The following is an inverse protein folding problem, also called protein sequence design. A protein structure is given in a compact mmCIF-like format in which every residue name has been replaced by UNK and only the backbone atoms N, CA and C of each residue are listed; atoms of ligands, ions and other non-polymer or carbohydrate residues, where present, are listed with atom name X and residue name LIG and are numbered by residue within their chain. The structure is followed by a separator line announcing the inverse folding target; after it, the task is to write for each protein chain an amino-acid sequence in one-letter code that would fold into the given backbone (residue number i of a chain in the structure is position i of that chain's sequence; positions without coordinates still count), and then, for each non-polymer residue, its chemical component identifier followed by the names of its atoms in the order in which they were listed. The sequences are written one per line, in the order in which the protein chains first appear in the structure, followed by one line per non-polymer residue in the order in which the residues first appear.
data_IF_950845665569
#
_entry.id   IF_950845665569
#
_cell.length_a   1.000
_cell.length_b   1.000
_cell.length_c   1.000
_cell.angle_alpha   90.00
_cell.angle_beta   90.00
_cell.angle_gamma   90.00
#
_symmetry.space_group_name_H-M   'P 1'
#
loop_
_entity.id
_entity.type
_entity.pdbx_description
1 polymer ?
#
# COMPACT_ATOMS: atom_id res chain seq x y z
N UNK A 1 8.75 -17.45 -1.29
CA UNK A 1 8.14 -17.04 0.34
C UNK A 1 6.66 -16.51 -0.43
N UNK A 2 6.65 -15.74 -1.02
CA UNK A 2 5.12 -15.17 -1.11
C UNK A 2 4.31 -15.80 -2.64
N UNK A 3 5.19 -16.78 -3.26
CA UNK A 3 4.38 -17.67 -3.55
C UNK A 3 3.20 -18.63 -2.89
N UNK A 4 4.91 -19.22 -1.80
CA UNK A 4 4.16 -20.16 -0.53
C UNK A 4 2.65 -19.76 -0.27
N UNK A 5 3.04 -18.78 0.32
CA UNK A 5 1.67 -17.72 0.82
C UNK A 5 0.41 -17.93 -0.02
N UNK A 6 0.48 -17.44 -1.09
CA UNK A 6 -0.49 -17.52 -2.13
C UNK A 6 -0.89 -19.23 -1.97
N UNK A 7 -0.04 -19.96 -2.18
CA UNK A 7 -0.85 -21.38 -2.44
C UNK A 7 -0.75 -21.75 -0.98
N UNK A 8 -0.75 -21.49 -0.11
CA UNK A 8 -1.02 -22.39 1.70
C UNK A 8 -2.09 -21.63 1.70
N UNK A 9 -3.25 -20.07 1.21
CA UNK A 9 -3.89 -19.77 1.16
C UNK A 9 -5.25 -20.25 0.20
N UNK A 10 -4.86 -21.52 -0.63
CA UNK A 10 -5.90 -21.63 -1.53
C UNK A 10 -6.14 -20.55 -2.83
N UNK A 11 -5.13 -19.32 -2.60
CA UNK A 11 -5.03 -18.56 -3.94
C UNK A 11 -4.67 -19.13 -5.41
N UNK A 12 -4.90 -18.21 -6.20
CA UNK A 12 -4.23 -18.16 -7.86
C UNK A 12 -2.91 -17.23 -7.82
N UNK A 13 -2.34 -17.62 -8.10
CA UNK A 13 -0.84 -17.11 -8.41
C UNK A 13 -1.13 -16.89 -10.06
N UNK A 14 -0.95 -15.53 -10.06
CA UNK A 14 -0.15 -15.19 -11.28
C UNK A 14 0.98 -14.53 -11.50
N UNK A 15 2.10 -14.64 -12.55
CA UNK A 15 3.49 -15.23 -12.76
C UNK A 15 3.31 -14.15 -14.29
N UNK A 16 4.12 -13.19 -14.00
CA UNK A 16 4.27 -12.20 -15.37
C UNK A 16 5.89 -12.94 -15.86
N UNK A 17 6.01 -13.28 -16.86
CA UNK A 17 7.35 -13.08 -17.49
C UNK A 17 7.94 -12.12 -18.01
N UNK A 18 7.03 -10.90 -18.56
CA UNK A 18 8.17 -9.47 -18.93
C UNK A 18 7.15 -8.62 -17.28
N UNK A 19 7.72 -8.32 -16.78
CA UNK A 19 7.81 -6.85 -15.64
C UNK A 19 6.84 -5.57 -15.95
N UNK A 20 7.24 -5.37 -17.52
CA UNK A 20 6.68 -4.52 -18.64
C UNK A 20 5.00 -4.21 -18.33
N UNK A 21 4.74 -5.47 -18.21
CA UNK A 21 3.56 -5.88 -18.81
C UNK A 21 2.41 -5.95 -17.62
N UNK A 22 3.13 -5.57 -16.21
CA UNK A 22 2.28 -5.20 -14.95
C UNK A 22 0.64 -4.67 -15.49
N UNK A 23 1.52 -3.47 -16.00
CA UNK A 23 -0.33 -2.32 -16.14
C UNK A 23 -1.28 -3.31 -16.49
N UNK A 24 -0.92 -3.72 -17.75
CA UNK A 24 -2.21 -4.67 -18.69
C UNK A 24 -2.68 -6.01 -17.78
N UNK A 25 -1.80 -6.22 -17.19
CA UNK A 25 -2.29 -7.83 -15.95
C UNK A 25 -2.54 -7.19 -14.85
N UNK A 26 -2.33 -6.30 -14.47
CA UNK A 26 -3.01 -5.12 -12.97
C UNK A 26 -4.74 -5.22 -14.23
N UNK A 27 -5.11 -4.82 -15.09
CA UNK A 27 -6.21 -5.00 -15.37
C UNK A 27 -6.83 -6.04 -15.71
N UNK A 28 -6.40 -6.67 -16.50
CA UNK A 28 -6.99 -8.36 -16.65
C UNK A 28 -7.02 -8.99 -15.44
N UNK A 29 -6.30 -9.43 -14.68
CA UNK A 29 -6.23 -10.24 -13.67
C UNK A 29 -6.84 -9.36 -12.65
N UNK A 30 -6.99 -8.49 -12.36
CA UNK A 30 -7.69 -7.71 -10.95
C UNK A 30 -7.28 -8.15 -9.85
N UNK A 31 -6.22 -7.84 -9.38
CA UNK A 31 -5.58 -8.90 -8.08
C UNK A 31 -6.39 -8.48 -6.94
N UNK A 32 -6.58 -9.26 -6.57
CA UNK A 32 -6.97 -8.97 -4.56
C UNK A 32 -5.94 -8.73 -3.51
N UNK A 33 -4.78 -9.21 -3.63
CA UNK A 33 -3.31 -8.71 -2.97
C UNK A 33 -2.17 -9.27 -3.99
N UNK A 34 -1.18 -8.05 -3.55
CA UNK A 34 0.13 -8.69 -4.74
C UNK A 34 1.11 -7.79 -3.67
N UNK A 35 2.57 -8.24 -3.67
CA UNK A 35 3.06 -7.94 -3.24
C UNK A 35 4.33 -7.51 -4.38
N UNK A 36 4.61 -6.03 -3.70
CA UNK A 36 5.66 -5.02 -4.53
C UNK A 36 6.95 -4.51 -3.64
N UNK A 37 7.58 -4.06 -4.40
CA UNK A 37 9.08 -3.38 -4.34
C UNK A 37 8.78 -1.77 -4.07
N UNK A 38 9.77 -0.92 -2.99
CA UNK A 38 9.48 -0.13 -3.02
C UNK A 38 9.48 1.10 -4.44
N UNK A 39 10.40 0.75 -5.69
CA UNK A 39 10.30 1.19 -6.87
C UNK A 39 8.87 1.04 -7.44
N UNK A 40 8.36 0.17 -7.55
CA UNK A 40 6.70 0.12 -8.04
C UNK A 40 6.15 0.81 -7.75
N UNK A 41 6.19 1.63 -5.97
CA UNK A 41 5.10 2.15 -5.95
C UNK A 41 5.13 3.92 -6.16
N UNK A 42 6.15 4.17 -6.21
CA UNK A 42 7.61 5.06 -6.48
C UNK A 42 6.83 5.59 -7.84
N UNK A 43 7.45 4.60 -8.92
CA UNK A 43 6.82 4.48 -10.28
C UNK A 43 5.41 4.69 -10.46
N UNK A 44 4.61 4.32 -9.93
CA UNK A 44 3.15 4.71 -10.14
C UNK A 44 2.73 6.09 -9.00
N UNK A 45 3.09 6.21 -8.21
CA UNK A 45 3.14 8.11 -7.49
C UNK A 45 3.78 8.77 -8.36
N UNK A 46 4.75 8.98 -8.87
CA UNK A 46 5.24 9.62 -10.27
C UNK A 46 4.33 9.86 -11.29
N UNK A 47 4.29 8.47 -11.81
CA UNK A 47 3.09 8.48 -13.11
C UNK A 47 1.79 9.10 -13.14
N UNK A 48 1.14 9.24 -11.73
CA UNK A 48 -0.03 9.65 -11.02
C UNK A 48 0.28 11.28 -11.14
N UNK A 49 1.23 11.76 -10.61
CA UNK A 49 1.51 13.28 -10.39
C UNK A 49 2.00 13.74 -11.84
N UNK A 50 2.85 12.70 -12.21
CA UNK A 50 3.14 13.55 -13.88
C UNK A 50 1.72 13.86 -14.74
N UNK A 51 0.41 12.77 -14.16
CA UNK A 51 -0.85 13.13 -15.10
C UNK A 51 -1.43 14.23 -14.36
N UNK A 52 -1.41 14.13 -13.25
CA UNK A 52 -1.90 15.60 -12.51
C UNK A 52 -1.81 17.03 -13.18
N UNK A 53 -0.20 16.91 -12.90
CA UNK A 53 0.50 17.88 -13.03
C UNK A 53 -0.04 18.61 -14.62
N UNK A 54 -0.05 17.91 -15.71
CA UNK A 54 -0.30 18.06 -16.67
C UNK A 54 -1.86 18.47 -17.17
N UNK A 55 -2.91 18.44 -16.04
CA UNK A 55 -4.37 18.72 -16.09
C UNK A 55 -4.27 19.95 -15.36
N UNK A 56 -5.61 20.36 -15.88
CA UNK A 56 -6.75 21.71 -15.58
C UNK A 56 -6.36 21.81 -14.22
N UNK A 57 -6.79 23.36 -14.15
CA UNK A 57 -6.70 23.41 -12.62
C UNK A 57 -8.11 22.85 -11.48
N UNK A 58 -8.67 23.28 -12.50
CA UNK A 58 -9.82 22.46 -11.67
C UNK A 58 -9.40 20.92 -10.98
N UNK A 59 -9.10 20.12 -11.94
CA UNK A 59 -9.07 18.53 -11.90
C UNK A 59 -8.14 18.53 -10.77
N UNK A 60 -6.58 19.22 -10.52
CA UNK A 60 -5.69 19.84 -9.75
C UNK A 60 -6.61 19.84 -8.07
N UNK A 61 -6.90 20.85 -8.59
CA UNK A 61 -7.15 21.43 -7.09
C UNK A 61 -8.76 19.76 -6.64
N UNK A 62 -9.19 19.40 -7.52
CA UNK A 62 -10.28 18.57 -7.25
C UNK A 62 -9.41 16.91 -6.58
N UNK A 63 -8.18 16.26 -7.40
CA UNK A 63 -7.50 15.84 -6.95
C UNK A 63 -6.74 15.76 -5.58
N UNK A 64 -6.38 17.23 -5.20
CA UNK A 64 -5.47 17.58 -3.89
C UNK A 64 -6.48 17.29 -3.15
N UNK A 65 -7.99 18.02 -3.05
CA UNK A 65 -9.12 17.52 -2.06
C UNK A 65 -8.93 16.15 -1.70
N UNK A 66 -9.42 15.43 -2.59
CA UNK A 66 -9.79 13.90 -2.44
C UNK A 66 -9.09 13.30 -1.96
N UNK A 67 -7.35 13.35 -2.34
CA UNK A 67 -6.38 12.83 -1.72
C UNK A 67 -6.33 13.23 0.13
N UNK A 68 -6.81 14.70 0.14
CA UNK A 68 -6.82 15.18 1.71
C UNK A 68 -7.52 14.54 2.23
N UNK A 69 -9.46 13.99 1.99
CA UNK A 69 -9.96 13.76 2.46
C UNK A 69 -9.52 12.35 2.49
N UNK A 70 -8.96 11.39 2.11
CA UNK A 70 -8.51 9.65 2.14
C UNK A 70 -7.62 10.08 3.30
N UNK A 71 -6.57 10.86 3.36
CA UNK A 71 -5.29 10.80 4.69
C UNK A 71 -6.20 11.59 5.62
N UNK A 72 -7.48 12.45 5.90
CA UNK A 72 -7.76 12.16 7.33
C UNK A 72 -8.78 10.94 7.79
N UNK A 73 -9.44 10.18 6.50
CA UNK A 73 -9.89 8.85 6.70
C UNK A 73 -8.95 8.35 7.49
N UNK A 74 -7.77 8.33 6.81
CA UNK A 74 -6.73 7.08 6.90
C UNK A 74 -6.22 7.46 8.74
N UNK A 75 -6.15 8.80 8.99
CA UNK A 75 -5.45 9.22 10.14
C UNK A 75 -6.70 8.59 11.23
N UNK A 76 -7.31 8.78 11.21
CA UNK A 76 -8.99 8.14 11.94
C UNK A 76 -8.55 6.78 12.03
N UNK A 77 -8.23 5.92 11.20
CA UNK A 77 -8.44 4.40 11.39
C UNK A 77 -6.99 4.09 12.09
N UNK A 78 -5.70 5.08 11.57
CA UNK A 78 -4.66 5.11 12.73
C UNK A 78 -4.81 5.39 14.03
N UNK A 79 -5.37 6.39 14.74
CA UNK A 79 -5.79 6.33 15.62
C UNK A 79 -6.93 5.65 16.50
N UNK A 80 -7.54 4.93 15.46
CA UNK A 80 -8.47 4.39 16.50
C UNK A 80 -10.15 5.30 16.62
N UNK A 81 -9.85 6.25 15.89
CA UNK A 81 -10.97 7.06 16.27
C UNK A 81 -11.97 7.28 15.16
N UNK A 82 -13.21 7.36 15.60
CA UNK A 82 -14.80 7.22 14.80
C UNK A 82 -15.11 8.96 14.02
N UNK A 83 -14.57 8.37 12.43
CA UNK A 83 -14.78 9.32 11.63
C UNK A 83 -16.07 10.18 11.81
N UNK A 84 -15.83 11.81 11.87
CA UNK A 84 -17.41 12.24 11.62
C UNK A 84 -17.97 12.23 10.34
N UNK A 85 -19.56 11.97 10.56
CA UNK A 85 -20.59 11.67 9.90
C UNK A 85 -20.11 12.87 8.58
N UNK A 86 -19.71 14.02 8.91
CA UNK A 86 -19.15 14.99 7.76
C UNK A 86 -18.08 14.37 7.05
N UNK A 87 -16.94 13.99 7.14
CA UNK A 87 -15.51 13.30 6.76
C UNK A 87 -16.35 12.22 6.01
N UNK A 88 -17.01 11.31 6.63
CA UNK A 88 -17.60 9.62 5.63
C UNK A 88 -18.16 10.20 4.29
N UNK A 89 -18.92 11.31 4.22
CA UNK A 89 -19.56 12.12 3.53
C UNK A 89 -18.45 12.40 1.96
N UNK A 90 -17.91 13.57 2.23
CA UNK A 90 -17.09 13.94 2.08
C UNK A 90 -16.05 12.91 1.43
N UNK A 91 -15.43 12.18 1.85
CA UNK A 91 -14.96 11.14 1.58
C UNK A 91 -15.11 9.89 0.94
N UNK A 92 -16.81 9.61 0.51
CA UNK A 92 -17.79 8.64 -0.14
C UNK A 92 -17.56 9.48 -1.45
N UNK A 93 -17.95 10.85 -1.46
CA UNK A 93 -18.18 11.43 -2.59
C UNK A 93 -16.29 11.91 -3.33
N UNK A 94 -14.98 12.31 -2.52
CA UNK A 94 -13.59 11.93 -3.03
C UNK A 94 -13.42 10.50 -3.56
N UNK A 95 -14.07 9.38 -2.89
CA UNK A 95 -13.94 7.89 -3.52
C UNK A 95 -14.45 7.66 -4.53
N UNK A 96 -15.49 8.34 -5.04
CA UNK A 96 -16.03 7.70 -6.58
C UNK A 96 -15.78 8.77 -7.23
N UNK A 97 -15.29 10.26 -6.99
CA UNK A 97 -14.62 10.94 -8.00
C UNK A 97 -13.34 10.43 -8.23
N UNK A 98 -12.08 10.16 -7.40
CA UNK A 98 -10.78 10.29 -7.80
C UNK A 98 -10.76 8.85 -7.34
N UNK A 99 -10.44 8.68 -6.14
CA UNK A 99 -9.69 7.56 -5.23
C UNK A 99 -9.98 5.98 -5.91
N UNK A 100 -11.31 5.60 -6.61
CA UNK A 100 -11.81 4.40 -6.98
C UNK A 100 -11.25 4.43 -7.94
N UNK A 101 -10.74 5.69 -9.06
CA UNK A 101 -10.32 5.79 -10.43
C UNK A 101 -8.52 5.50 -10.30
N UNK A 102 -7.99 5.88 -8.99
CA UNK A 102 -6.53 5.67 -8.79
C UNK A 102 -6.25 4.18 -8.29
N UNK A 103 -7.29 3.49 -7.73
CA UNK A 103 -7.62 2.17 -7.13
C UNK A 103 -7.32 1.47 -8.71
N UNK A 104 -8.57 1.77 -9.74
CA UNK A 104 -8.31 0.60 -10.31
C UNK A 104 -7.41 0.33 -11.33
N UNK A 105 -6.30 1.45 -11.34
CA UNK A 105 -5.18 1.09 -12.06
C UNK A 105 -4.27 -0.02 -11.41
N UNK A 106 -5.01 -0.12 -10.22
CA UNK A 106 -4.06 -1.79 -9.62
C UNK A 106 -5.40 -2.81 -9.57
N UNK A 107 -6.30 -2.43 -10.60
CA UNK A 107 -7.46 -3.84 -10.70
C UNK A 107 -8.24 -3.71 -9.44
N UNK A 108 -8.40 -2.55 -8.74
CA UNK A 108 -9.62 -1.89 -8.25
C UNK A 108 -10.20 -2.59 -7.01
N UNK A 109 -9.90 -3.66 -6.90
CA UNK A 109 -10.41 -4.79 -5.62
C UNK A 109 -8.88 -5.63 -4.39
N UNK A 110 -8.11 -4.46 -4.26
CA UNK A 110 -7.17 -5.10 -3.83
C UNK A 110 -7.14 -4.84 -1.90
N UNK A 111 -7.23 -6.19 -1.82
CA UNK A 111 -7.34 -5.89 -0.11
C UNK A 111 -6.08 -5.07 0.67
N UNK A 112 -5.22 -6.01 0.00
CA UNK A 112 -3.63 -5.25 1.23
C UNK A 112 -2.83 -5.71 0.14
N UNK A 113 -1.53 -4.89 -0.17
CA UNK A 113 -0.34 -5.17 -0.70
C UNK A 113 0.97 -4.86 0.29
N UNK A 114 1.73 -5.81 0.54
CA UNK A 114 2.68 -5.89 1.27
C UNK A 114 4.09 -5.15 0.15
N UNK A 115 4.68 -4.14 0.96
CA UNK A 115 6.13 -3.53 0.58
C UNK A 115 7.06 -4.10 1.48
N UNK A 116 8.57 -4.68 0.87
CA UNK A 116 9.13 -5.16 1.27
C UNK A 116 10.71 -4.93 0.52
N UNK A 117 11.62 -5.59 1.01
CA UNK A 117 13.34 -5.04 0.48
C UNK A 117 13.95 -3.91 0.47
N UNK A 118 13.21 -2.94 0.39
CA UNK A 118 13.74 -1.68 0.67
C UNK A 118 12.71 -0.84 2.04
N UNK A 119 13.33 0.42 2.13
CA UNK A 119 12.62 1.34 2.98
C UNK A 119 11.62 2.18 1.83
N UNK A 120 10.31 2.25 2.07
CA UNK A 120 9.12 3.05 1.09
C UNK A 120 9.16 4.60 1.90
N UNK A 121 9.42 5.38 1.09
CA UNK A 121 9.23 6.60 1.39
C UNK A 121 7.67 7.25 1.72
N UNK A 122 7.75 7.86 3.23
CA UNK A 122 6.73 7.50 4.08
C UNK A 122 5.80 8.45 3.35
N UNK A 123 6.35 9.28 2.17
CA UNK A 123 5.19 9.98 1.59
C UNK A 123 4.38 9.40 0.48
N UNK A 124 4.50 8.42 0.32
CA UNK A 124 4.69 7.39 -0.67
C UNK A 124 3.56 6.13 0.16
N UNK A 125 4.08 6.12 0.91
CA UNK A 125 3.11 5.25 1.72
C UNK A 125 2.02 5.84 2.60
N UNK A 126 2.23 6.81 2.88
CA UNK A 126 0.76 7.75 3.17
C UNK A 126 0.08 8.04 2.02
N UNK A 127 0.39 8.55 0.75
CA UNK A 127 -0.06 8.50 0.02
C UNK A 127 -1.37 7.32 -0.79
N UNK A 128 -0.65 6.18 -0.41
CA UNK A 128 -1.28 4.93 -0.93
C UNK A 128 -2.20 4.42 -0.39
N UNK A 129 -2.18 4.88 1.29
CA UNK A 129 -3.08 4.75 2.61
C UNK A 129 -4.16 5.20 2.10
N UNK A 130 -4.32 6.86 1.79
CA UNK A 130 -5.45 7.81 1.70
C UNK A 130 -6.06 7.43 0.24
N UNK A 131 -5.23 6.92 -0.61
CA UNK A 131 -5.93 6.40 -1.96
C UNK A 131 -7.04 5.16 -1.38
N UNK A 132 -6.48 4.77 -0.32
CA UNK A 132 -7.70 3.34 0.30
C UNK A 132 -6.52 2.11 -0.41
N UNK A 133 -5.73 2.15 -0.62
CA UNK A 133 -5.01 0.74 -0.76
C UNK A 133 -3.66 0.71 0.93
N UNK A 134 -4.07 -0.33 1.40
CA UNK A 134 -3.37 -0.52 2.93
C UNK A 134 -1.99 -1.67 1.78
N UNK A 135 -1.07 -0.64 2.45
CA UNK A 135 0.10 -1.08 2.49
C UNK A 135 0.52 -1.59 3.40
N UNK A 136 1.31 -2.94 3.67
CA UNK A 136 1.88 -3.64 4.53
C UNK A 136 3.67 -3.24 4.08
N UNK A 137 4.01 -2.16 4.91
CA UNK A 137 5.28 -2.31 5.09
C UNK A 137 5.68 -3.08 6.16
N UNK A 138 6.74 -3.87 6.03
CA UNK A 138 7.33 -4.93 6.81
C UNK A 138 8.50 -4.81 6.23
N UNK A 139 9.80 -6.16 7.27
CA UNK A 139 10.69 -6.29 7.30
C UNK A 139 11.25 -7.84 6.94
N UNK A 140 11.93 -8.11 6.09
CA UNK A 140 12.11 -9.61 6.05
C UNK A 140 13.20 -9.79 4.89
N UNK A 141 13.78 -11.14 5.06
CA UNK A 141 15.26 -11.07 4.33
C UNK A 141 14.97 -12.87 3.74
N UNK A 142 16.22 -13.30 2.84
CA UNK A 142 15.90 -14.32 2.39
C UNK A 142 16.23 -15.78 3.34
N UNK A 143 17.33 -15.49 4.54
CA UNK A 143 17.26 -16.46 5.55
C UNK A 143 15.96 -16.85 6.49
N UNK A 144 15.36 -15.76 6.54
CA UNK A 144 14.15 -16.01 7.39
C UNK A 144 12.58 -16.51 6.63
N UNK A 145 12.83 -17.11 4.97
CA UNK A 145 11.58 -17.24 4.35
C UNK A 145 10.93 -15.85 4.14
N UNK A 146 11.29 -14.87 4.39
CA UNK A 146 10.38 -13.78 3.90
C UNK A 146 10.17 -12.30 5.00
N UNK A 147 8.79 -12.38 5.61
CA UNK A 147 8.76 -11.64 6.40
C UNK A 147 8.67 -11.78 8.25
N UNK A 148 10.10 -10.91 8.95
CA UNK A 148 9.76 -11.26 10.43
C UNK A 148 8.97 -9.69 10.98
N UNK A 149 9.10 -9.02 10.73
CA UNK A 149 7.76 -7.90 11.07
C UNK A 149 7.03 -7.51 10.02
N UNK A 150 6.07 -6.82 10.46
CA UNK A 150 4.90 -6.17 9.31
C UNK A 150 3.75 -5.44 10.09
N UNK A 151 2.96 -4.21 10.14
CA UNK A 151 1.57 -4.33 10.50
C UNK A 151 0.64 -5.43 10.12
N UNK A 152 -0.18 -5.49 11.46
CA UNK A 152 -1.66 -5.87 11.05
C UNK A 152 -2.54 -4.64 9.93
N UNK A 153 -3.64 -5.55 10.00
CA UNK A 153 -4.68 -4.79 9.55
C UNK A 153 -5.65 -3.73 10.46
N UNK A 154 -4.87 -3.58 11.59
CA UNK A 154 -5.80 -2.58 12.32
C UNK A 154 -4.93 -1.92 12.77
N UNK A 155 -3.75 -1.61 12.63
CA UNK A 155 -2.82 -0.70 13.40
C UNK A 155 -1.50 -0.51 12.22
N UNK A 156 -1.52 0.87 11.77
CA UNK A 156 -0.72 0.93 10.42
C UNK A 156 -0.14 2.03 11.09
N UNK A 157 1.46 2.55 10.90
CA UNK A 157 2.02 3.70 10.80
C UNK A 157 3.24 3.51 9.99
N UNK A 158 2.90 4.70 8.68
CA UNK A 158 4.03 4.54 8.07
C UNK A 158 5.42 4.59 8.10
N UNK A 159 5.55 5.34 9.43
CA UNK A 159 7.29 5.90 9.74
C UNK A 159 7.90 4.27 10.71
N UNK A 160 7.06 2.73 10.48
CA UNK A 160 7.83 1.71 11.18
C UNK A 160 7.84 0.67 10.37
N UNK A 161 7.84 -0.62 10.20
CA UNK A 161 8.25 -1.47 10.01
C UNK A 161 7.28 -3.13 10.71
N UNK A 162 6.32 -2.43 11.39
CA UNK A 162 5.44 -3.17 12.47
C UNK A 162 6.04 -4.16 13.24
N UNK A 163 5.29 -5.04 13.88
CA UNK A 163 5.46 -5.80 14.93
C UNK A 163 5.82 -6.84 14.67
N UNK A 164 6.51 -7.61 15.13
CA UNK A 164 7.24 -9.19 15.06
C UNK A 164 6.22 -10.14 14.41
N UNK A 165 6.21 -11.13 13.89
CA UNK A 165 5.31 -11.46 13.37
C UNK A 165 5.71 -13.27 14.23
N UNK A 166 4.55 -13.84 14.72
CA UNK A 166 4.29 -14.93 15.37
C UNK A 166 5.22 -15.78 15.34
N UNK A 167 5.91 -16.12 16.58
CA UNK A 167 7.38 -16.87 16.65
C UNK A 167 8.25 -16.15 15.82
N UNK A 168 8.42 -15.24 15.64
CA UNK A 168 9.75 -14.49 14.98
C UNK A 168 10.38 -13.80 16.02
N UNK A 169 11.57 -13.89 16.93
CA UNK A 169 12.33 -13.10 17.64
C UNK A 169 12.90 -12.17 17.06
N UNK A 170 13.43 -11.16 17.44
CA UNK A 170 14.04 -9.76 17.31
C UNK A 170 14.75 -9.51 18.58
N UNK A 171 15.90 -8.58 18.27
CA UNK A 171 16.97 -7.96 19.19
C UNK A 171 17.84 -6.78 17.97
N UNK A 172 18.09 -6.33 18.79
CA UNK A 172 18.82 -5.16 18.48
C UNK A 172 20.81 -5.52 18.66
N UNK A 173 21.61 -5.89 18.14
CA UNK A 173 22.76 -6.43 18.41
C UNK A 173 24.14 -5.03 18.62
N UNK A 174 24.96 -5.25 19.27
CA UNK A 174 25.94 -4.28 19.42
C UNK A 174 26.37 -3.43 18.80
N UNK A 175 26.30 -4.02 17.68
CA UNK A 175 26.51 -2.87 16.43
C UNK A 175 25.51 -2.33 15.73
N UNK A 176 24.12 -2.21 16.45
CA UNK A 176 22.88 -1.45 15.88
C UNK A 176 22.34 -2.91 14.83
N UNK A 177 22.82 -4.06 14.34
CA UNK A 177 22.46 -4.81 13.45
C UNK A 177 21.20 -5.33 14.24
N UNK A 178 19.84 -5.63 13.32
CA UNK A 178 19.05 -6.94 13.65
C UNK A 178 19.17 -7.79 13.55
N UNK A 179 19.13 -8.58 14.65
CA UNK A 179 19.47 -10.25 14.89
C UNK A 179 17.98 -10.91 15.00
N UNK A 180 17.72 -11.81 14.18
CA UNK A 180 16.21 -12.35 14.26
C UNK A 180 16.93 -13.98 13.92
#
# INVERSE_FOLDING_TARGET
AWTFYVLYKGATNCYLQDTMQVRDALSEVRPTVMCAVPRFYEKIFSAIHEKVSRAPIHRKIMFTWAVNMGAKMALCHQEKRKPSMMLRKAHALADKLVLSKLRALLGGRINFMPCGGAKLDETIGRFFHAIGINVKLGYGMTETTATISCWDDKCFDPDSIGMSMPGAQVKIGENNEILV
#
